data_IF_461963402640
#
_entry.id   IF_461963402640
#
_cell.length_a   1.000
_cell.length_b   1.000
_cell.length_c   1.000
_cell.angle_alpha   90.00
_cell.angle_beta   90.00
_cell.angle_gamma   90.00
#
_symmetry.space_group_name_H-M   'P 1'
#
loop_
_entity.id
_entity.type
_entity.pdbx_description
1 polymer ?
#
# COMPACT_ATOMS: atom_id res chain seq x y z
N UNK A 1 12.26 -11.28 -3.92
CA UNK A 1 11.34 -10.45 -3.52
C UNK A 1 10.72 -9.68 -3.65
N UNK A 2 9.84 -9.08 -3.61
CA UNK A 2 8.76 -8.04 -4.58
C UNK A 2 8.25 -7.14 -2.75
N UNK A 3 9.58 -5.92 -3.11
CA UNK A 3 9.80 -5.11 -2.03
C UNK A 3 8.50 -4.21 -1.76
N UNK A 4 7.46 -3.86 -3.00
CA UNK A 4 6.28 -3.00 -2.91
C UNK A 4 5.59 -3.87 -1.75
N UNK A 5 5.56 -4.85 -2.38
CA UNK A 5 3.92 -5.99 -1.30
C UNK A 5 4.67 -6.25 0.17
N UNK A 6 6.00 -6.43 0.63
CA UNK A 6 6.27 -6.75 1.94
C UNK A 6 6.06 -5.22 2.61
N UNK A 7 6.41 -4.32 1.69
CA UNK A 7 5.91 -2.70 2.50
C UNK A 7 4.78 -2.09 2.55
N UNK A 8 3.46 -2.88 1.75
CA UNK A 8 2.07 -2.32 1.56
C UNK A 8 2.03 -3.31 2.66
N UNK A 9 2.08 -4.92 2.99
CA UNK A 9 1.69 -5.70 4.06
C UNK A 9 1.87 -4.60 5.48
N UNK A 10 3.10 -4.29 5.54
CA UNK A 10 3.51 -4.49 6.66
C UNK A 10 2.36 -2.67 7.11
N UNK A 11 2.58 -1.63 6.12
CA UNK A 11 1.61 -0.70 6.17
C UNK A 11 0.08 -0.56 6.27
N UNK A 12 -0.17 -1.83 5.67
CA UNK A 12 -1.89 -2.24 5.81
C UNK A 12 -1.58 -2.53 7.36
N UNK A 13 -1.24 -3.17 7.98
CA UNK A 13 -1.32 -3.71 9.46
C UNK A 13 -0.77 -2.85 9.68
N UNK A 14 0.13 -1.79 9.89
CA UNK A 14 0.07 -0.49 11.06
C UNK A 14 -1.79 0.62 11.07
N UNK A 15 -1.87 0.66 9.69
CA UNK A 15 -2.88 1.51 9.94
C UNK A 15 -4.04 0.53 10.07
N UNK A 16 -4.53 -1.22 9.93
CA UNK A 16 -5.60 -1.40 10.73
C UNK A 16 -5.25 -1.60 12.13
N UNK A 17 -4.26 -1.71 13.00
CA UNK A 17 -3.66 -1.59 14.52
C UNK A 17 -4.22 -0.45 14.75
N UNK A 18 -4.10 0.67 13.89
CA UNK A 18 -4.39 2.08 14.69
C UNK A 18 -6.17 2.25 14.52
N UNK A 19 -6.40 2.25 13.46
CA UNK A 19 -7.83 2.16 13.31
C UNK A 19 -8.53 1.24 14.13
N UNK A 20 -7.81 0.46 15.12
CA UNK A 20 -8.11 -0.30 15.81
C UNK A 20 -8.31 0.11 17.36
N UNK A 21 -7.27 0.48 17.50
CA UNK A 21 -6.39 1.38 18.78
C UNK A 21 -7.63 2.64 18.95
N UNK A 22 -7.48 3.65 18.10
CA UNK A 22 -7.97 5.11 18.39
C UNK A 22 -9.58 4.88 17.45
N UNK A 23 -10.38 5.50 18.89
CA UNK A 23 -12.10 5.61 17.75
C UNK A 23 -12.17 6.61 17.05
N UNK A 24 -11.17 7.91 16.74
CA UNK A 24 -11.58 8.16 15.59
C UNK A 24 -10.86 8.04 14.42
N UNK A 25 -10.16 6.83 14.24
CA UNK A 25 -9.58 6.33 13.29
C UNK A 25 -10.76 5.03 12.71
N UNK A 26 -11.57 4.89 13.26
CA UNK A 26 -12.18 3.31 13.35
C UNK A 26 -12.58 3.43 12.22
N UNK A 27 -12.52 2.18 11.27
CA UNK A 27 -12.85 2.20 10.09
C UNK A 27 -12.07 2.86 8.96
N UNK A 28 -11.47 3.61 9.00
CA UNK A 28 -10.57 4.09 8.46
C UNK A 28 -9.92 3.03 7.29
N UNK A 29 -9.28 3.73 6.02
CA UNK A 29 -8.69 3.11 4.75
C UNK A 29 -8.11 4.11 3.96
N UNK A 30 -7.14 3.68 3.12
CA UNK A 30 -7.09 4.36 2.15
C UNK A 30 -6.68 3.01 0.72
N UNK A 31 -6.89 3.65 -0.53
CA UNK A 31 -6.04 2.76 -1.70
C UNK A 31 -5.01 3.34 -1.94
N UNK A 32 -3.68 2.41 -2.59
CA UNK A 32 -2.86 2.72 -3.00
C UNK A 32 -2.35 2.08 -3.97
N UNK A 33 -1.91 2.66 -4.83
CA UNK A 33 -1.26 2.74 -6.36
C UNK A 33 0.11 2.76 -6.34
N UNK A 34 1.65 1.82 -6.32
CA UNK A 34 2.44 2.24 -6.10
C UNK A 34 3.54 1.35 -7.16
N UNK A 35 4.64 2.55 -7.92
CA UNK A 35 5.87 1.69 -8.63
C UNK A 35 6.95 2.04 -8.49
N UNK A 36 8.01 0.94 -8.70
CA UNK A 36 9.49 1.19 -8.88
C UNK A 36 9.85 0.78 -9.67
N UNK A 37 11.07 1.76 -10.29
CA UNK A 37 11.70 1.75 -11.26
C UNK A 37 12.60 0.77 -11.14
N UNK A 38 12.51 -0.59 -11.79
CA UNK A 38 13.44 -2.05 -11.47
C UNK A 38 14.74 -2.11 -13.20
N UNK A 39 15.92 -1.13 -12.47
CA UNK A 39 16.76 -1.11 -13.61
C UNK A 39 16.37 0.18 -14.17
N UNK A 40 16.59 0.33 -15.94
CA UNK A 40 16.45 1.09 -16.93
C UNK A 40 14.91 1.22 -17.72
N UNK A 41 14.43 -0.49 -17.88
CA UNK A 41 13.16 -0.38 -18.69
C UNK A 41 11.77 -0.98 -18.10
N UNK A 42 11.64 -1.20 -16.65
CA UNK A 42 11.07 -2.44 -16.02
C UNK A 42 10.31 -0.91 -14.71
N UNK A 43 9.15 -0.86 -15.09
CA UNK A 43 8.32 -0.46 -13.43
C UNK A 43 7.57 -1.90 -12.78
N UNK A 44 7.53 -1.83 -11.86
CA UNK A 44 7.47 -3.08 -10.80
C UNK A 44 6.17 -2.30 -10.14
N UNK A 45 4.97 -2.80 -10.67
CA UNK A 45 3.55 -2.05 -10.14
C UNK A 45 2.91 -2.70 -8.87
N UNK A 46 2.10 -2.51 -7.66
CA UNK A 46 1.65 -2.89 -6.95
C UNK A 46 0.29 -1.93 -6.55
N UNK A 47 -0.58 -2.36 -6.83
CA UNK A 47 -2.42 -1.41 -6.60
C UNK A 47 -2.94 -2.42 -6.05
N UNK A 48 -3.67 -1.73 -4.63
CA UNK A 48 -4.83 -1.81 -3.82
C UNK A 48 -6.06 -1.11 -3.91
N UNK A 49 -6.69 -1.27 -4.56
CA UNK A 49 -8.35 -0.72 -4.66
C UNK A 49 -8.57 -0.11 -5.94
N UNK A 50 -8.92 0.80 -6.29
CA UNK A 50 -9.52 1.04 -7.34
C UNK A 50 -8.90 2.22 -7.93
N UNK A 51 -8.00 3.15 -7.58
CA UNK A 51 -6.87 3.88 -8.12
C UNK A 51 -5.63 3.29 -9.12
N UNK A 52 -5.49 3.99 -10.20
CA UNK A 52 -4.62 3.54 -11.33
C UNK A 52 -3.40 4.04 -11.83
N UNK A 53 -2.70 3.52 -12.12
CA UNK A 53 -1.55 3.71 -12.91
C UNK A 53 -1.84 3.69 -14.57
N UNK A 54 -1.64 4.36 -15.15
CA UNK A 54 -1.52 4.77 -16.95
C UNK A 54 -0.28 4.87 -17.11
#
# INVERSE_FOLDING_TARGET
VKILGKAIEAANSHIRQKAMEETCLRGMGTTVVAATCLKDKYLAVANVGDSRLY
#
